data_IF_483340911102
#
_entry.id   IF_483340911102
#
_cell.length_a   1.000
_cell.length_b   1.000
_cell.length_c   1.000
_cell.angle_alpha   90.00
_cell.angle_beta   90.00
_cell.angle_gamma   90.00
#
_symmetry.space_group_name_H-M   'P 1'
#
loop_
_entity.id
_entity.type
_entity.pdbx_description
1 polymer ?
#
# COMPACT_ATOMS: atom_id res chain seq x y z
N UNK A 1 -22.18 -29.38 19.86
CA UNK A 1 -21.70 -28.08 18.62
C UNK A 1 -21.21 -27.00 19.62
N UNK A 2 -19.83 -27.60 19.58
CA UNK A 2 -18.61 -26.19 19.76
C UNK A 2 -17.36 -26.46 18.78
N UNK A 3 -17.45 -27.95 17.61
CA UNK A 3 -16.41 -27.78 17.05
C UNK A 3 -16.53 -26.62 15.50
N UNK A 4 -17.80 -26.62 15.04
CA UNK A 4 -17.76 -25.95 13.94
C UNK A 4 -17.46 -24.07 14.25
N UNK A 5 -17.52 -23.52 15.05
CA UNK A 5 -16.93 -22.41 15.11
C UNK A 5 -15.82 -21.92 14.87
N UNK A 6 -14.61 -22.86 15.71
CA UNK A 6 -13.51 -22.77 15.31
C UNK A 6 -12.97 -22.76 14.12
N UNK A 7 -13.94 -23.95 13.50
CA UNK A 7 -13.19 -23.58 12.11
C UNK A 7 -13.35 -23.12 10.86
N UNK A 8 -14.61 -22.00 11.14
CA UNK A 8 -15.10 -20.75 10.94
C UNK A 8 -14.15 -19.52 11.10
N UNK A 9 -13.71 -19.51 12.18
CA UNK A 9 -12.51 -18.47 12.98
C UNK A 9 -11.26 -18.77 11.93
N UNK A 10 -11.06 -19.83 12.40
CA UNK A 10 -8.98 -20.25 11.44
C UNK A 10 -9.39 -19.98 10.18
N UNK A 11 -10.85 -20.51 9.41
CA UNK A 11 -10.66 -19.78 7.89
C UNK A 11 -10.82 -18.68 7.72
N UNK A 12 -11.69 -17.60 8.17
CA UNK A 12 -11.85 -16.24 8.41
C UNK A 12 -10.51 -15.01 8.59
N UNK A 13 -9.70 -15.83 9.79
CA UNK A 13 -8.20 -15.58 10.10
C UNK A 13 -7.43 -15.81 8.76
N UNK A 14 -7.30 -17.42 8.24
CA UNK A 14 -6.32 -17.55 7.85
C UNK A 14 -6.56 -16.52 6.07
N UNK A 15 -7.88 -16.26 5.94
CA UNK A 15 -8.34 -15.67 4.64
C UNK A 15 -7.90 -14.27 4.92
N UNK A 16 -8.10 -14.11 5.74
CA UNK A 16 -7.39 -12.03 6.37
C UNK A 16 -6.21 -11.86 6.25
N UNK A 17 -5.22 -13.18 7.24
CA UNK A 17 -4.02 -13.27 6.57
C UNK A 17 -3.23 -13.38 5.61
N UNK A 18 -4.58 -14.19 4.59
CA UNK A 18 -3.74 -14.33 3.60
C UNK A 18 -3.52 -12.95 2.87
N UNK A 19 -4.75 -12.17 2.48
CA UNK A 19 -5.19 -11.25 1.84
C UNK A 19 -4.53 -10.04 2.62
N UNK A 20 -3.96 -9.43 3.74
CA UNK A 20 -3.23 -8.87 4.02
C UNK A 20 -1.53 -8.97 3.62
N UNK A 21 -1.21 -10.35 3.75
CA UNK A 21 -0.10 -10.45 3.26
C UNK A 21 0.30 -10.66 1.43
N UNK A 22 -1.25 -10.47 1.06
CA UNK A 22 -1.18 -10.44 -0.66
C UNK A 22 -1.16 -8.88 -0.43
N UNK A 23 -1.89 -8.47 -0.16
CA UNK A 23 -1.60 -6.66 -0.62
C UNK A 23 -0.63 -6.13 -0.22
N UNK A 24 0.42 -6.75 1.16
CA UNK A 24 1.75 -5.63 0.86
C UNK A 24 2.52 -6.63 0.46
N UNK A 25 2.69 -7.68 0.26
CA UNK A 25 3.32 -8.51 -1.54
C UNK A 25 3.04 -7.16 -2.43
N UNK A 26 2.40 -7.25 -2.37
CA UNK A 26 1.84 -6.54 -4.16
C UNK A 26 2.20 -4.96 -3.70
N UNK A 27 1.73 -4.58 -2.60
CA UNK A 27 2.76 -2.76 -2.86
C UNK A 27 4.58 -3.15 -2.66
N UNK A 28 5.39 -4.24 -1.95
CA UNK A 28 6.49 -4.18 -2.16
C UNK A 28 7.07 -4.32 -3.70
N UNK A 29 6.38 -5.12 -4.51
CA UNK A 29 6.10 -5.31 -5.92
C UNK A 29 6.52 -4.57 -6.74
N UNK A 30 5.59 -3.64 -6.39
CA UNK A 30 4.79 -1.96 -6.98
C UNK A 30 5.97 -1.05 -6.63
N UNK A 31 6.28 -1.19 -5.23
CA UNK A 31 7.44 0.04 -5.04
C UNK A 31 8.86 -0.38 -5.40
N UNK A 32 9.34 -1.72 -5.22
CA UNK A 32 10.40 -2.09 -6.10
C UNK A 32 10.81 -1.55 -7.67
N UNK A 33 9.18 -1.75 -8.74
CA UNK A 33 9.03 -1.30 -9.86
C UNK A 33 9.18 0.32 -10.11
N UNK A 34 8.21 0.78 -9.19
CA UNK A 34 8.91 2.03 -9.45
C UNK A 34 9.89 2.84 -8.88
N UNK A 35 10.98 2.07 -8.00
CA UNK A 35 12.28 2.45 -7.63
C UNK A 35 13.20 2.45 -9.01
N UNK A 36 13.16 1.50 -9.52
CA UNK A 36 13.67 0.86 -10.69
C UNK A 36 13.51 1.84 -12.00
N UNK A 37 12.42 1.99 -11.93
CA UNK A 37 11.69 2.78 -13.84
C UNK A 37 11.26 1.96 -14.40
N UNK A 38 11.12 1.03 -14.38
CA UNK A 38 10.82 -0.45 -15.45
C UNK A 38 9.52 -0.42 -16.04
N UNK A 39 8.78 0.05 -15.53
CA UNK A 39 6.96 0.10 -15.46
C UNK A 39 6.52 -1.66 -15.50
N UNK A 40 5.36 -1.34 -17.01
CA UNK A 40 4.96 -2.85 -16.50
C UNK A 40 5.41 -4.12 -17.27
N UNK A 41 6.29 -4.16 -17.81
CA UNK A 41 7.12 -4.71 -18.20
C UNK A 41 8.24 -5.32 -17.65
N UNK A 42 8.32 -5.45 -16.52
CA UNK A 42 8.74 -6.72 -15.11
C UNK A 42 8.04 -7.95 -14.99
N UNK A 43 8.92 -8.58 -15.34
CA UNK A 43 8.11 -10.23 -14.78
C UNK A 43 8.55 -9.91 -13.35
N UNK A 44 7.26 -9.94 -12.54
CA UNK A 44 7.06 -10.25 -11.48
C UNK A 44 7.03 -11.28 -10.86
N UNK A 45 7.16 -12.48 -11.58
CA UNK A 45 7.93 -13.78 -10.96
C UNK A 45 9.02 -13.88 -10.74
N UNK A 46 9.84 -12.88 -10.78
CA UNK A 46 11.38 -12.95 -10.53
C UNK A 46 11.41 -12.25 -9.61
N UNK A 47 10.42 -11.67 -8.52
CA UNK A 47 10.34 -11.13 -7.41
C UNK A 47 9.80 -12.02 -6.50
N UNK A 48 10.75 -12.13 -5.42
CA UNK A 48 10.53 -13.14 -4.19
C UNK A 48 10.29 -11.99 -3.13
N UNK A 49 9.52 -11.90 -2.01
CA UNK A 49 10.13 -11.55 -0.52
C UNK A 49 10.00 -11.73 0.68
N UNK A 50 10.45 -11.95 1.57
CA UNK A 50 10.49 -12.77 2.63
C UNK A 50 10.28 -11.51 3.48
N UNK A 51 8.44 -11.88 3.53
CA UNK A 51 8.19 -10.11 4.47
C UNK A 51 8.45 -11.07 6.21
N UNK A 52 9.29 -10.29 6.77
CA UNK A 52 9.00 -10.47 8.14
C UNK A 52 9.01 -8.88 9.33
N UNK A 53 8.55 -8.81 10.12
CA UNK A 53 7.46 -9.99 10.76
C UNK A 53 5.98 -9.84 10.09
N UNK A 54 5.44 -10.77 10.03
CA UNK A 54 4.45 -11.21 9.40
C UNK A 54 3.36 -10.44 10.34
N UNK A 55 3.04 -10.24 11.65
CA UNK A 55 2.19 -9.41 12.46
C UNK A 55 2.89 -7.78 12.08
N UNK A 56 2.44 -6.62 11.19
CA UNK A 56 2.74 -5.46 11.82
C UNK A 56 1.87 -5.00 12.83
N UNK A 57 2.61 -4.12 13.77
CA UNK A 57 1.89 -2.91 14.40
C UNK A 57 1.90 -2.00 14.17
N UNK A 58 0.51 -1.57 14.39
CA UNK A 58 0.13 -0.02 13.58
C UNK A 58 1.56 1.07 14.29
N UNK A 59 1.74 1.85 13.34
CA UNK A 59 2.48 2.81 13.61
C UNK A 59 4.16 2.50 13.80
N UNK A 60 4.15 1.45 13.52
CA UNK A 60 5.63 0.77 14.03
C UNK A 60 6.28 0.63 12.52
N UNK A 61 7.72 0.74 12.16
CA UNK A 61 8.45 0.73 11.05
C UNK A 61 9.10 -0.65 11.05
N UNK A 62 8.78 -1.76 9.98
CA UNK A 62 9.80 -2.93 10.24
C UNK A 62 10.29 -2.59 8.60
N UNK A 63 11.70 -3.33 9.07
CA UNK A 63 12.81 -3.51 7.70
C UNK A 63 13.37 -4.82 7.67
N UNK A 64 13.02 -5.39 8.22
CA UNK A 64 13.72 -6.96 8.01
C UNK A 64 13.04 -7.59 6.87
N UNK A 65 12.28 -7.12 5.70
CA UNK A 65 11.75 -7.69 4.84
C UNK A 65 12.80 -7.41 3.79
N UNK A 66 13.12 -8.75 3.43
CA UNK A 66 14.23 -8.82 1.98
C UNK A 66 13.76 -9.78 0.71
N UNK A 67 14.53 -8.83 -0.45
CA UNK A 67 14.31 -8.97 -1.35
C UNK A 67 15.24 -10.44 -2.15
N UNK A 68 14.34 -11.20 -2.86
CA UNK A 68 15.17 -11.89 -4.07
C UNK A 68 14.70 -11.97 -5.43
N UNK A 69 15.80 -11.68 -6.30
CA UNK A 69 15.68 -11.69 -7.59
C UNK A 69 16.22 -12.98 -8.52
N UNK A 70 14.99 -13.65 -8.73
CA UNK A 70 15.96 -15.10 -9.32
C UNK A 70 16.13 -16.07 -8.61
N UNK A 71 15.88 -15.90 -7.12
CA UNK A 71 16.25 -16.83 -5.97
C UNK A 71 17.33 -16.17 -5.18
N UNK A 72 18.14 -15.40 -5.74
CA UNK A 72 19.77 -14.41 -4.95
C UNK A 72 18.92 -13.28 -4.69
N UNK A 73 19.60 -13.33 -2.78
CA UNK A 73 19.22 -12.05 -1.80
C UNK A 73 19.97 -10.97 -1.97
N UNK A 74 19.06 -9.65 -2.66
CA UNK A 74 19.29 -8.67 -3.26
C UNK A 74 19.67 -7.64 -2.01
N UNK A 75 21.18 -7.71 -1.26
CA UNK A 75 21.45 -6.97 -0.06
C UNK A 75 21.56 -5.47 -0.48
N UNK A 76 21.66 -4.72 -1.43
CA UNK A 76 21.84 -3.32 -1.49
C UNK A 76 20.35 -3.07 -1.29
N UNK A 77 18.85 -3.56 -1.47
CA UNK A 77 17.91 -3.26 -1.25
C UNK A 77 17.48 -3.65 0.42
N UNK A 78 16.76 -1.98 0.79
CA UNK A 78 16.11 -2.41 2.22
C UNK A 78 14.65 -1.75 1.83
N UNK A 79 13.54 -2.68 2.68
CA UNK A 79 12.28 -2.02 2.40
C UNK A 79 11.65 -1.56 3.81
N UNK A 80 11.25 -0.80 4.23
CA UNK A 80 10.45 0.29 5.28
C UNK A 80 8.92 -0.43 4.99
N UNK A 81 8.56 -1.48 5.76
CA UNK A 81 7.07 -1.76 6.03
C UNK A 81 6.54 -0.84 6.85
N UNK A 82 4.84 -0.67 6.81
CA UNK A 82 4.15 0.00 7.87
C UNK A 82 2.92 -0.10 7.84
N UNK A 83 2.17 -0.58 8.67
CA UNK A 83 0.74 -0.84 8.92
C UNK A 83 0.17 1.04 9.73
N UNK A 84 -0.42 1.22 8.45
CA UNK A 84 -1.17 3.03 8.58
C UNK A 84 -2.94 2.48 8.78
N UNK A 85 -2.73 2.56 10.54
CA UNK A 85 -3.88 2.82 11.13
C UNK A 85 -3.90 3.93 12.32
N UNK A 86 -3.80 5.28 12.54
CA UNK A 86 -3.70 6.43 13.08
C UNK A 86 -2.11 6.62 14.32
N UNK A 87 -1.89 7.53 14.19
CA UNK A 87 -0.76 8.48 14.85
C UNK A 87 -0.10 7.89 16.61
N UNK A 88 1.22 7.03 15.99
CA UNK A 88 2.15 7.14 16.93
C UNK A 88 3.55 7.45 16.25
N UNK A 89 4.08 8.58 16.67
CA UNK A 89 5.58 8.62 16.22
C UNK A 89 6.79 8.21 16.55
N UNK A 90 7.64 7.84 15.66
CA UNK A 90 9.00 7.21 15.34
C UNK A 90 9.44 8.01 13.88
N UNK A 91 10.88 8.41 14.01
CA UNK A 91 11.91 8.87 13.37
C UNK A 91 11.14 9.23 12.30
N UNK A 92 10.83 7.91 11.51
CA UNK A 92 10.22 7.62 10.02
C UNK A 92 8.80 6.99 9.65
N UNK A 93 7.97 7.84 10.77
CA UNK A 93 6.46 7.90 9.99
C UNK A 93 6.09 8.71 9.08
N UNK A 94 4.69 8.36 8.12
CA UNK A 94 4.07 8.88 7.35
C UNK A 94 3.78 10.43 7.96
N UNK A 95 3.89 11.61 7.84
CA UNK A 95 3.31 12.73 8.36
C UNK A 95 1.81 13.20 7.38
N UNK A 96 0.75 13.21 7.60
CA UNK A 96 -0.64 13.44 7.42
C UNK A 96 -0.68 14.89 7.13
N UNK A 97 -0.25 15.63 6.11
CA UNK A 97 -0.43 16.60 5.93
C UNK A 97 -1.85 17.30 5.07
N UNK A 98 -2.49 18.44 6.04
CA UNK A 98 -3.86 19.23 5.60
C UNK A 98 -3.47 19.44 4.13
N UNK A 99 -4.59 20.33 3.58
CA UNK A 99 -4.71 21.37 2.56
C UNK A 99 -4.30 22.67 2.45
N UNK A 100 -4.23 23.10 3.78
CA UNK A 100 -3.43 24.19 4.60
C UNK A 100 -1.58 23.84 3.74
N UNK A 101 -1.17 23.02 4.55
CA UNK A 101 0.18 22.67 4.72
C UNK A 101 0.59 22.50 3.19
N UNK A 102 -0.09 21.61 2.17
CA UNK A 102 0.19 21.58 0.94
C UNK A 102 0.32 22.61 0.17
N UNK A 103 -0.32 23.90 0.69
CA UNK A 103 -0.85 25.10 -0.02
C UNK A 103 -0.16 26.16 0.45
N UNK A 104 0.59 25.90 1.56
CA UNK A 104 1.34 27.03 2.44
C UNK A 104 2.51 27.48 1.44
N UNK A 105 3.15 27.09 0.75
CA UNK A 105 4.23 27.44 -0.50
C UNK A 105 3.72 27.66 -1.85
N UNK A 106 2.77 27.32 -2.38
CA UNK A 106 1.86 27.04 -3.65
C UNK A 106 1.78 28.81 -4.15
N UNK A 107 2.12 28.80 -5.12
CA UNK A 107 2.03 30.26 -5.99
C UNK A 107 1.17 29.57 -7.50
N UNK A 108 0.35 30.61 -7.65
CA UNK A 108 -0.04 30.51 -9.29
C UNK A 108 0.50 30.16 -10.17
N UNK A 109 0.59 29.45 -11.39
CA UNK A 109 1.46 29.35 -11.81
C UNK A 109 0.50 29.51 -13.48
N UNK A 110 -0.52 29.75 -13.05
CA UNK A 110 -1.51 29.50 -14.66
C UNK A 110 -2.84 30.39 -13.88
N UNK A 111 -4.03 31.51 -14.73
CA UNK A 111 -4.68 31.76 -14.26
C UNK A 111 -6.19 30.69 -13.58
N UNK A 112 -6.77 31.01 -13.26
CA UNK A 112 -7.78 30.55 -12.86
C UNK A 112 -8.67 29.81 -13.81
N UNK A 113 -9.08 29.04 -13.61
CA UNK A 113 -9.96 28.56 -14.83
C UNK A 113 -11.25 27.76 -14.59
N UNK A 114 -12.37 27.93 -14.97
CA UNK A 114 -13.84 27.50 -14.18
C UNK A 114 -14.31 26.23 -15.26
N UNK A 115 -13.59 25.85 -15.76
CA UNK A 115 -13.85 24.48 -16.56
C UNK A 115 -13.29 23.12 -15.28
N UNK A 116 -12.77 23.30 -14.93
CA UNK A 116 -12.42 22.20 -13.60
C UNK A 116 -12.92 21.93 -12.78
N UNK A 117 -14.12 22.90 -12.24
CA UNK A 117 -15.24 22.72 -11.33
C UNK A 117 -15.99 22.01 -11.49
N UNK A 118 -16.45 21.48 -12.32
CA UNK A 118 -17.96 20.63 -12.80
C UNK A 118 -17.57 19.61 -13.99
N UNK A 119 -16.42 19.49 -14.24
CA UNK A 119 -16.05 18.37 -14.89
C UNK A 119 -15.75 16.59 -14.34
N UNK A 120 -15.84 16.46 -13.00
CA UNK A 120 -15.75 15.76 -12.42
C UNK A 120 -17.15 14.87 -12.02
N UNK A 121 -17.10 13.57 -12.37
CA UNK A 121 -18.42 12.72 -11.91
C UNK A 121 -18.04 12.18 -10.38
N UNK A 122 -18.94 12.06 -9.47
CA UNK A 122 -18.70 11.36 -8.09
C UNK A 122 -19.18 9.80 -8.32
N UNK A 123 -18.45 9.19 -7.13
CA UNK A 123 -18.44 7.93 -7.23
C UNK A 123 -19.65 7.35 -6.03
N UNK A 124 -20.54 8.24 -5.21
CA UNK A 124 -21.79 8.17 -5.09
C UNK A 124 -22.80 8.44 -5.98
N UNK A 125 -22.87 9.23 -7.03
CA UNK A 125 -23.82 9.15 -7.96
C UNK A 125 -23.69 7.58 -8.94
N UNK A 126 -23.24 6.73 -8.85
CA UNK A 126 -22.79 5.05 -9.36
C UNK A 126 -22.83 4.49 -8.19
N UNK A 127 -24.24 3.18 -8.91
CA UNK A 127 -24.00 1.84 -8.21
C UNK A 127 -22.58 1.31 -8.44
N UNK A 128 -22.00 0.94 -7.54
CA UNK A 128 -20.61 0.38 -7.68
C UNK A 128 -20.88 -1.00 -7.56
N UNK A 129 -20.08 -1.67 -8.14
CA UNK A 129 -20.71 -3.40 -8.95
C UNK A 129 -19.39 -4.14 -9.54
N UNK A 130 -18.36 -3.90 -8.92
CA UNK A 130 -17.00 -4.15 -8.94
C UNK A 130 -15.70 -3.96 -9.71
N UNK A 131 -15.16 -3.24 -8.91
CA UNK A 131 -13.10 -2.10 -9.51
C UNK A 131 -13.59 -1.04 -9.65
N UNK A 132 -13.22 -0.62 -8.88
CA UNK A 132 -12.87 1.26 -9.06
C UNK A 132 -13.31 1.46 -9.80
N UNK A 133 -13.90 2.43 -10.40
CA UNK A 133 -14.21 2.80 -11.65
C UNK A 133 -13.43 3.26 -12.99
N UNK A 134 -13.22 2.88 -14.00
CA UNK A 134 -12.50 2.91 -15.35
C UNK A 134 -12.79 4.43 -15.66
#
# INVERSE_FOLDING_TARGET
MVGELWAILWKSWFLIFSTLEITTEKALKESFIKAIGVGLGFELQRLEFDISPLNLDIGQVYKETRLFLDGEEEKEWAFEVTSQEDSKATQRQFTILTFNDLISSAVPMTPEDPSFWDCFCFTEEISIRNGTKS
#
